data_IF_786016247375
#
_entry.id   IF_786016247375
#
_cell.length_a   1.000
_cell.length_b   1.000
_cell.length_c   1.000
_cell.angle_alpha   90.00
_cell.angle_beta   90.00
_cell.angle_gamma   90.00
#
_symmetry.space_group_name_H-M   'P 1'
#
loop_
_entity.id
_entity.type
_entity.pdbx_description
1 polymer ?
#
# COMPACT_ATOMS: atom_id res chain seq x y z
N UNK A 1 36.62 -24.83 55.50
CA UNK A 1 36.70 -25.47 57.24
C UNK A 1 36.20 -24.15 57.82
N UNK A 2 35.57 -24.45 59.00
CA UNK A 2 35.07 -23.42 60.16
C UNK A 2 33.66 -22.81 59.27
N UNK A 3 32.51 -23.17 59.79
CA UNK A 3 31.67 -22.98 60.93
C UNK A 3 31.24 -22.25 61.61
N UNK A 4 29.80 -21.56 61.55
CA UNK A 4 29.12 -21.51 62.84
C UNK A 4 28.29 -20.19 62.41
N UNK A 5 26.81 -20.46 62.24
CA UNK A 5 26.22 -20.61 63.97
C UNK A 5 25.82 -19.27 63.60
N UNK A 6 24.32 -18.90 64.57
CA UNK A 6 23.37 -19.54 64.82
C UNK A 6 22.22 -18.25 64.89
N UNK A 7 20.77 -18.96 65.07
CA UNK A 7 19.74 -17.91 65.71
C UNK A 7 18.90 -17.10 64.91
N UNK A 8 17.82 -17.92 65.10
CA UNK A 8 16.49 -17.78 64.90
C UNK A 8 15.62 -16.60 66.19
N UNK A 9 14.21 -16.21 65.15
CA UNK A 9 12.86 -15.97 66.29
C UNK A 9 12.24 -15.12 65.25
N UNK A 10 11.09 -16.08 64.93
CA UNK A 10 9.62 -16.14 64.78
C UNK A 10 8.96 -15.17 65.84
N UNK A 11 7.53 -14.85 65.09
CA UNK A 11 6.41 -14.86 65.83
C UNK A 11 5.36 -13.94 64.62
N UNK A 12 4.28 -13.85 64.15
CA UNK A 12 3.22 -14.52 64.26
C UNK A 12 2.17 -14.38 63.21
N UNK A 13 1.08 -14.75 62.88
CA UNK A 13 -0.37 -15.02 62.40
C UNK A 13 -0.67 -13.56 61.60
N UNK A 14 -1.27 -13.69 60.74
CA UNK A 14 -2.67 -14.08 60.07
C UNK A 14 -3.48 -13.38 60.38
N UNK A 15 -4.13 -12.02 59.55
CA UNK A 15 -5.53 -12.21 58.67
C UNK A 15 -5.78 -11.39 57.66
N UNK A 16 -6.37 -11.66 57.16
CA UNK A 16 -7.44 -10.61 56.14
C UNK A 16 -6.92 -9.42 54.44
N UNK A 17 -7.35 -10.07 53.39
CA UNK A 17 -7.63 -9.60 52.19
C UNK A 17 -8.58 -8.98 52.35
N UNK A 18 -8.95 -8.26 51.38
CA UNK A 18 -8.66 -7.88 50.08
C UNK A 18 -9.11 -6.23 50.58
N UNK A 19 -8.17 -5.23 49.50
CA UNK A 19 -9.22 -4.12 48.84
C UNK A 19 -8.14 -3.11 48.05
N UNK A 20 -8.87 -3.02 46.42
CA UNK A 20 -8.32 -2.44 45.70
C UNK A 20 -7.67 -1.21 45.79
N UNK A 21 -6.66 -0.77 45.85
CA UNK A 21 -6.64 0.77 44.88
C UNK A 21 -5.04 1.14 43.93
N UNK A 22 -5.62 0.67 42.65
CA UNK A 22 -5.95 2.24 41.63
C UNK A 22 -4.14 2.27 41.21
N UNK A 23 -4.31 2.50 40.16
CA UNK A 23 -3.03 2.95 39.02
C UNK A 23 -3.10 4.63 39.79
N UNK A 24 -1.49 4.56 39.91
CA UNK A 24 -0.92 5.73 39.53
C UNK A 24 0.34 5.72 39.54
N UNK A 25 0.30 5.81 37.88
CA UNK A 25 1.48 6.29 37.03
C UNK A 25 2.57 7.24 37.77
N UNK A 26 3.97 6.65 37.23
CA UNK A 26 4.66 7.78 37.03
C UNK A 26 4.57 8.34 35.69
N UNK A 27 3.97 9.24 35.83
CA UNK A 27 4.74 10.47 34.96
C UNK A 27 5.39 10.96 34.89
N UNK A 28 6.14 10.62 33.87
CA UNK A 28 7.95 10.70 33.29
C UNK A 28 8.03 11.07 31.74
N UNK A 29 7.06 11.73 31.79
CA UNK A 29 7.75 12.37 29.88
C UNK A 29 9.02 12.80 30.54
N UNK A 30 10.24 11.79 30.66
CA UNK A 30 11.60 12.00 30.24
C UNK A 30 11.85 12.26 28.88
N UNK A 31 11.92 13.61 28.26
CA UNK A 31 12.85 13.93 27.61
C UNK A 31 14.01 13.31 27.32
N UNK A 32 14.31 11.80 27.22
CA UNK A 32 15.30 11.35 26.98
C UNK A 32 15.50 11.21 25.14
N UNK A 33 17.19 11.22 24.76
CA UNK A 33 17.39 11.55 23.29
C UNK A 33 17.92 10.58 23.47
N UNK A 34 16.38 9.91 22.46
CA UNK A 34 16.11 8.49 21.72
C UNK A 34 17.22 8.34 20.91
N UNK A 35 18.42 7.84 20.23
CA UNK A 35 19.14 7.92 19.21
C UNK A 35 18.33 8.45 17.75
N UNK A 36 18.70 9.04 16.82
CA UNK A 36 18.15 9.45 15.77
C UNK A 36 17.52 8.19 14.69
N UNK A 37 18.20 7.31 14.92
CA UNK A 37 17.61 5.99 14.07
C UNK A 37 15.77 5.52 14.73
N UNK A 38 15.87 6.09 15.86
CA UNK A 38 14.54 5.66 16.91
C UNK A 38 13.15 6.83 16.26
N UNK A 39 13.77 7.86 16.21
CA UNK A 39 12.97 8.34 15.89
C UNK A 39 12.36 8.29 14.04
N UNK A 40 13.64 7.88 13.03
CA UNK A 40 13.48 7.51 11.81
C UNK A 40 12.41 6.55 11.94
N UNK A 41 12.62 5.64 12.36
CA UNK A 41 11.81 4.35 13.31
C UNK A 41 10.28 4.66 13.27
N UNK A 42 10.29 5.12 14.37
CA UNK A 42 8.85 6.00 14.71
C UNK A 42 8.02 7.01 13.12
N UNK A 43 8.71 7.48 12.91
CA UNK A 43 8.24 8.55 11.69
C UNK A 43 7.76 6.87 10.42
N UNK A 44 8.68 6.08 10.55
CA UNK A 44 8.49 5.12 8.96
C UNK A 44 6.88 4.40 9.57
N UNK A 45 6.89 4.44 10.89
CA UNK A 45 5.83 3.13 11.64
C UNK A 45 4.52 4.44 11.18
N UNK A 46 4.52 5.71 11.38
CA UNK A 46 3.55 6.83 11.41
C UNK A 46 3.09 6.69 9.86
N UNK A 47 4.20 7.49 8.95
CA UNK A 47 4.25 7.40 7.77
C UNK A 47 3.57 6.00 7.04
N UNK A 48 3.64 4.45 7.30
CA UNK A 48 2.93 3.50 7.18
C UNK A 48 1.85 3.60 7.65
N UNK A 49 1.47 3.61 8.56
CA UNK A 49 -0.07 3.19 9.35
C UNK A 49 -0.88 4.51 9.01
N UNK A 50 -0.69 5.53 8.17
CA UNK A 50 -1.12 6.76 7.65
C UNK A 50 -2.20 6.19 7.01
N UNK A 51 -3.66 6.36 7.07
CA UNK A 51 -4.85 6.38 6.69
C UNK A 51 -4.64 6.28 5.14
N UNK A 52 -4.28 7.37 4.55
CA UNK A 52 -3.99 7.17 3.21
C UNK A 52 -3.20 6.62 2.68
N UNK A 53 -2.30 6.56 3.55
CA UNK A 53 -0.94 5.33 2.81
C UNK A 53 -1.28 3.86 2.24
N UNK A 54 -2.30 3.43 4.05
CA UNK A 54 -3.20 2.30 3.91
C UNK A 54 -4.08 1.93 3.06
N UNK A 55 -4.70 3.02 2.40
CA UNK A 55 -5.44 2.89 1.03
C UNK A 55 -4.96 2.82 0.07
N UNK A 56 -3.50 3.21 -0.31
CA UNK A 56 -2.67 3.13 -1.48
C UNK A 56 -1.84 2.09 -1.48
N UNK A 57 -1.32 1.71 -0.82
CA UNK A 57 -0.42 0.58 -0.28
C UNK A 57 -1.11 -0.72 0.13
N UNK A 58 -1.46 -1.64 -1.12
CA UNK A 58 -1.78 -3.13 -1.02
C UNK A 58 -1.21 -4.19 0.15
N UNK A 59 -0.34 -3.97 0.56
CA UNK A 59 0.75 -4.05 0.91
C UNK A 59 0.60 -4.66 2.27
N UNK A 60 0.62 -3.34 3.12
CA UNK A 60 0.01 -2.91 4.23
C UNK A 60 -1.75 -3.29 5.16
N UNK A 61 -2.31 -2.58 3.68
CA UNK A 61 -3.85 -3.08 3.93
C UNK A 61 -4.06 -4.70 4.52
N UNK A 62 -3.78 -5.33 3.34
CA UNK A 62 -3.24 -6.67 3.68
C UNK A 62 -3.08 -7.18 4.55
N UNK A 63 -1.92 -7.22 4.92
CA UNK A 63 -1.56 -7.38 6.12
C UNK A 63 -2.14 -6.92 8.01
N UNK A 64 -2.88 -5.86 7.83
CA UNK A 64 -3.74 -5.24 8.88
C UNK A 64 -4.96 -5.82 8.68
N UNK A 65 -5.62 -6.12 7.29
CA UNK A 65 -7.16 -6.28 7.33
C UNK A 65 -6.50 -8.35 7.67
N UNK A 66 -5.54 -8.67 7.32
CA UNK A 66 -5.89 -10.56 7.84
C UNK A 66 -5.98 -11.09 8.81
N UNK A 67 -5.78 -10.09 9.95
CA UNK A 67 -5.70 -10.14 11.49
C UNK A 67 -6.83 -9.36 11.55
N UNK A 68 -7.97 -9.87 12.25
CA UNK A 68 -9.24 -8.77 13.11
C UNK A 68 -8.77 -7.25 14.01
N UNK A 69 -7.63 -8.22 14.85
CA UNK A 69 -7.47 -7.09 15.59
C UNK A 69 -5.86 -6.01 15.13
N UNK A 70 -5.66 -6.34 14.01
CA UNK A 70 -4.83 -5.04 13.13
C UNK A 70 -3.32 -5.71 13.91
N UNK A 71 -2.54 -6.34 14.26
CA UNK A 71 -1.60 -7.18 14.72
C UNK A 71 -0.86 -7.17 13.69
N UNK A 72 0.37 -6.46 13.38
CA UNK A 72 1.61 -6.70 12.58
C UNK A 72 2.45 -7.18 12.94
N UNK A 73 3.11 -8.19 12.34
CA UNK A 73 4.63 -9.10 12.84
C UNK A 73 5.69 -8.10 13.01
N UNK A 74 6.47 -8.29 13.82
CA UNK A 74 7.79 -7.12 13.52
C UNK A 74 8.89 -8.09 13.00
N UNK A 75 8.55 -8.74 12.68
CA UNK A 75 9.38 -9.78 11.63
C UNK A 75 8.91 -9.95 10.29
N UNK A 76 7.48 -8.97 9.87
CA UNK A 76 7.66 -8.69 8.72
C UNK A 76 7.96 -7.52 8.74
N UNK A 77 7.29 -6.15 9.45
CA UNK A 77 8.03 -5.10 9.30
C UNK A 77 9.51 -4.92 8.78
N UNK A 78 9.97 -6.12 9.54
CA UNK A 78 11.37 -5.66 9.64
C UNK A 78 12.33 -5.86 8.18
N UNK A 79 11.48 -6.89 7.66
CA UNK A 79 11.67 -7.23 6.12
C UNK A 79 11.69 -6.29 5.42
N UNK A 80 11.09 -5.22 5.32
CA UNK A 80 10.52 -4.21 4.40
C UNK A 80 11.47 -3.17 4.34
N UNK A 81 12.32 -2.94 3.30
CA UNK A 81 13.52 -2.15 2.64
C UNK A 81 13.45 -1.08 3.81
N UNK A 82 12.26 -0.22 3.61
CA UNK A 82 12.39 1.37 4.92
C UNK A 82 13.14 0.64 6.12
N UNK A 83 12.60 -0.26 6.73
CA UNK A 83 13.05 -0.28 8.20
C UNK A 83 14.20 -1.18 7.86
N UNK A 84 14.47 -1.98 7.09
CA UNK A 84 15.90 -2.82 6.97
C UNK A 84 16.92 -1.67 6.69
N UNK A 85 16.86 -1.02 6.17
CA UNK A 85 17.73 0.41 6.02
C UNK A 85 17.95 1.15 7.22
N UNK A 86 17.17 1.32 8.25
CA UNK A 86 17.04 2.07 9.35
C UNK A 86 17.64 1.46 10.91
N UNK A 87 16.96 -0.08 11.01
CA UNK A 87 17.25 -1.30 12.16
C UNK A 87 18.59 -1.94 12.29
N UNK A 88 18.96 -2.04 10.74
CA UNK A 88 20.36 -2.95 10.33
C UNK A 88 20.28 -3.96 11.67
N UNK A 89 19.35 -5.01 11.89
CA UNK A 89 19.03 -6.13 12.42
C UNK A 89 18.35 -5.73 13.74
N UNK A 90 18.34 -4.52 14.52
CA UNK A 90 18.00 -4.34 16.01
C UNK A 90 16.64 -4.26 15.82
N UNK A 91 15.82 -5.11 16.43
CA UNK A 91 14.20 -5.18 16.76
C UNK A 91 14.00 -4.26 18.15
N UNK A 92 15.07 -3.98 18.75
CA UNK A 92 14.82 -2.79 19.97
C UNK A 92 14.54 -1.45 19.79
N UNK A 93 14.73 -1.20 18.30
CA UNK A 93 14.61 0.47 18.62
C UNK A 93 12.82 0.04 17.66
N UNK A 94 12.27 -0.66 17.42
CA UNK A 94 10.73 -0.36 17.39
C UNK A 94 9.96 -0.33 19.15
N UNK A 95 10.72 -0.76 20.08
CA UNK A 95 10.60 -0.71 21.06
C UNK A 95 10.03 0.33 21.77
N UNK A 96 11.37 0.89 21.65
CA UNK A 96 12.39 2.83 21.58
C UNK A 96 11.20 3.60 20.51
N UNK A 97 10.58 2.81 19.61
CA UNK A 97 9.76 4.07 19.06
C UNK A 97 8.41 4.41 19.21
N UNK A 98 7.95 2.80 19.89
CA UNK A 98 6.69 2.61 20.13
C UNK A 98 6.57 3.45 22.14
N UNK A 99 7.74 3.38 22.74
CA UNK A 99 7.64 4.03 24.03
C UNK A 99 7.72 5.09 23.75
N UNK A 100 8.37 5.97 22.47
CA UNK A 100 8.36 7.48 22.24
C UNK A 100 6.62 8.01 22.05
N UNK A 101 5.68 6.91 21.40
CA UNK A 101 4.36 7.36 21.47
C UNK A 101 3.77 6.67 21.54
N UNK A 102 3.61 6.42 23.11
CA UNK A 102 2.39 5.13 22.97
C UNK A 102 0.83 5.11 23.03
N UNK A 103 0.57 6.41 22.87
CA UNK A 103 -0.72 7.02 22.24
C UNK A 103 -0.85 6.13 20.86
N UNK A 104 -0.18 6.31 19.94
CA UNK A 104 0.04 5.77 17.97
C UNK A 104 0.50 4.21 18.03
N UNK A 105 0.84 3.58 18.67
CA UNK A 105 0.98 1.89 18.58
C UNK A 105 1.19 1.20 20.09
N UNK A 106 1.01 0.10 19.52
CA UNK A 106 1.02 -0.65 20.94
C UNK A 106 2.02 -1.61 20.69
N UNK A 107 2.74 -2.67 21.78
CA UNK A 107 3.34 -3.83 21.27
C UNK A 107 2.53 -5.01 21.89
N UNK A 108 2.48 -6.11 21.52
CA UNK A 108 1.94 -7.31 22.56
C UNK A 108 3.42 -7.76 23.58
N UNK A 109 3.05 -8.32 24.35
CA UNK A 109 3.63 -8.81 26.01
C UNK A 109 5.18 -9.45 25.42
N UNK A 110 5.03 -10.56 24.57
CA UNK A 110 5.92 -10.81 24.31
C UNK A 110 7.23 -10.33 22.80
N UNK A 111 6.98 -8.45 22.55
CA UNK A 111 7.15 -7.52 21.53
C UNK A 111 7.62 -8.18 20.01
N UNK A 112 6.71 -9.02 19.88
CA UNK A 112 6.62 -10.23 18.14
C UNK A 112 5.65 -9.08 17.59
N UNK A 113 4.40 -8.84 18.05
CA UNK A 113 3.74 -7.77 17.12
C UNK A 113 3.00 -6.44 17.77
N UNK A 114 3.08 -5.27 16.56
CA UNK A 114 3.06 -4.18 16.76
C UNK A 114 1.11 -3.82 15.68
N UNK A 115 0.46 -3.39 17.04
CA UNK A 115 -0.61 -2.39 15.84
C UNK A 115 -0.69 -1.11 16.27
N UNK A 116 -1.25 -0.53 15.10
CA UNK A 116 -1.34 0.99 15.44
C UNK A 116 -2.87 1.03 16.60
N UNK A 117 -3.10 1.94 16.84
CA UNK A 117 -3.56 2.07 18.37
C UNK A 117 -4.74 3.27 18.07
N UNK A 118 -4.13 4.33 16.65
CA UNK A 118 -5.16 4.89 16.32
C UNK A 118 -6.11 5.56 16.30
N UNK A 119 -7.04 6.12 17.28
CA UNK A 119 -8.10 6.25 17.76
C UNK A 119 -8.87 6.58 16.44
N UNK A 120 -9.78 5.29 16.50
CA UNK A 120 -10.88 6.03 15.36
C UNK A 120 -11.84 7.04 15.85
N UNK A 121 -11.43 8.00 15.14
CA UNK A 121 -12.36 8.80 15.30
C UNK A 121 -13.41 8.56 14.44
N UNK A 122 -14.32 7.70 14.73
CA UNK A 122 -15.14 6.77 13.87
C UNK A 122 -16.37 7.42 14.32
N UNK A 123 -15.98 9.25 13.41
CA UNK A 123 -17.34 9.94 13.33
C UNK A 123 -18.21 8.86 12.12
N UNK A 124 -19.25 8.21 12.89
CA UNK A 124 -20.07 8.24 12.12
C UNK A 124 -20.89 8.42 10.75
N UNK A 125 -19.90 8.28 9.76
CA UNK A 125 -20.59 8.96 8.10
C UNK A 125 -19.64 7.76 7.40
N UNK A 126 -20.40 6.31 7.33
CA UNK A 126 -20.24 5.39 6.18
C UNK A 126 -21.33 4.19 6.71
N UNK A 127 -22.24 4.59 6.21
CA UNK A 127 -23.17 3.71 5.74
C UNK A 127 -23.51 3.89 4.32
N UNK A 128 -23.20 4.72 3.77
CA UNK A 128 -24.05 5.18 2.42
C UNK A 128 -22.71 5.53 0.93
N UNK A 129 -21.04 5.32 1.50
CA UNK A 129 -20.02 5.49 0.78
C UNK A 129 -19.39 4.92 -0.31
N UNK A 130 -19.61 3.36 0.13
CA UNK A 130 -19.00 1.93 -0.66
C UNK A 130 -19.63 1.93 -2.09
N UNK A 131 -20.76 2.38 -2.65
CA UNK A 131 -21.15 2.30 -3.84
C UNK A 131 -20.67 3.64 -4.67
N UNK A 132 -20.44 4.80 -4.04
CA UNK A 132 -19.55 6.11 -4.26
C UNK A 132 -18.02 6.19 -4.88
N UNK A 133 -17.81 5.46 -3.88
CA UNK A 133 -16.02 5.15 -4.13
C UNK A 133 -16.04 4.41 -5.39
N UNK A 134 -16.74 3.03 -5.70
CA UNK A 134 -16.54 2.23 -7.16
C UNK A 134 -16.86 2.86 -7.98
N UNK A 135 -17.91 3.66 -7.95
CA UNK A 135 -18.41 4.17 -9.37
C UNK A 135 -17.88 5.14 -9.76
N UNK A 136 -17.26 5.85 -9.17
CA UNK A 136 -16.44 7.41 -8.93
C UNK A 136 -14.99 6.74 -10.24
N UNK A 137 -14.98 5.70 -9.14
CA UNK A 137 -13.42 4.96 -9.65
C UNK A 137 -13.61 4.84 -11.12
N UNK A 138 -14.54 3.70 -11.05
CA UNK A 138 -14.99 3.13 -12.38
C UNK A 138 -15.16 4.75 -13.41
N UNK A 139 -15.74 5.37 -13.13
CA UNK A 139 -15.79 6.90 -14.24
C UNK A 139 -14.94 6.90 -14.14
N UNK A 140 -13.76 7.60 -13.37
CA UNK A 140 -12.50 7.51 -13.53
C UNK A 140 -11.52 6.82 -14.17
N UNK A 141 -11.74 5.75 -14.20
CA UNK A 141 -11.36 4.81 -15.37
C UNK A 141 -11.85 4.64 -17.02
N UNK A 142 -13.27 5.00 -16.76
CA UNK A 142 -13.71 5.12 -18.24
C UNK A 142 -13.08 6.40 -19.01
N UNK A 143 -13.10 7.77 -17.88
CA UNK A 143 -12.63 8.71 -18.71
C UNK A 143 -11.45 8.53 -19.04
N UNK A 144 -10.55 8.11 -18.63
CA UNK A 144 -8.95 7.54 -18.89
C UNK A 144 -9.02 6.92 -19.96
N UNK A 145 -9.77 6.24 -20.00
CA UNK A 145 -9.55 5.44 -21.58
C UNK A 145 -10.37 5.71 -22.86
N UNK A 146 -11.67 6.75 -22.39
CA UNK A 146 -12.08 7.42 -23.55
C UNK A 146 -10.91 8.60 -24.26
N UNK A 147 -10.74 9.51 -23.09
CA UNK A 147 -8.97 10.48 -23.52
C UNK A 147 -8.01 9.82 -24.28
N UNK A 148 -7.58 8.72 -23.84
CA UNK A 148 -6.72 7.62 -24.92
C UNK A 148 -6.91 7.70 -25.74
N UNK A 149 -8.30 7.22 -26.08
CA UNK A 149 -9.09 6.75 -27.24
C UNK A 149 -9.26 8.39 -28.37
N UNK A 150 -9.52 9.17 -27.79
CA UNK A 150 -9.37 10.32 -28.53
C UNK A 150 -8.22 11.28 -28.53
N UNK A 151 -7.26 10.84 -28.28
CA UNK A 151 -5.87 11.28 -28.69
C UNK A 151 -5.35 10.24 -29.45
N UNK A 152 -5.66 9.20 -29.35
CA UNK A 152 -5.15 8.14 -30.85
C UNK A 152 -6.41 8.85 -32.18
N UNK A 153 -7.73 8.91 -31.63
CA UNK A 153 -8.37 9.21 -33.06
C UNK A 153 -8.04 10.59 -33.28
N UNK A 154 -7.75 11.58 -33.04
CA UNK A 154 -7.32 13.13 -33.15
C UNK A 154 -5.89 13.11 -34.62
N UNK A 155 -5.20 11.78 -33.83
CA UNK A 155 -3.81 11.71 -34.79
C UNK A 155 -3.73 10.53 -36.11
N UNK A 156 -5.00 9.58 -36.04
CA UNK A 156 -5.71 8.92 -36.92
C UNK A 156 -6.31 9.69 -38.11
N UNK A 157 -5.45 8.92 -39.39
CA UNK A 157 -6.28 9.29 -40.04
C UNK A 157 -6.89 8.46 -40.93
N UNK A 158 -8.09 8.39 -41.17
CA UNK A 158 -8.68 7.49 -42.40
C UNK A 158 -8.34 7.73 -44.24
N UNK A 159 -8.49 6.71 -44.86
CA UNK A 159 -7.60 6.95 -45.78
C UNK A 159 -8.58 5.89 -47.15
N UNK A 160 -9.16 6.24 -48.01
CA UNK A 160 -9.43 5.48 -49.23
C UNK A 160 -9.38 5.69 -50.49
N UNK A 161 -9.10 4.47 -51.29
CA UNK A 161 -8.88 4.08 -52.96
C UNK A 161 -7.65 3.28 -52.86
N UNK A 162 -7.28 2.60 -52.19
CA UNK A 162 -6.35 1.69 -52.70
C UNK A 162 -7.00 0.45 -53.84
N UNK A 163 -5.85 -0.22 -54.01
CA UNK A 163 -6.30 -1.73 -55.10
C UNK A 163 -6.89 -2.50 -54.07
N UNK A 164 -7.82 -2.74 -54.23
CA UNK A 164 -8.08 -4.66 -53.56
C UNK A 164 -7.15 -5.67 -54.18
N UNK A 165 -6.84 -5.61 -55.10
CA UNK A 165 -6.17 -6.53 -56.20
C UNK A 165 -5.45 -5.51 -57.22
N UNK A 166 -3.88 -5.36 -56.96
CA UNK A 166 -3.14 -6.29 -55.57
C UNK A 166 -3.17 -5.16 -54.71
N UNK A 167 -3.19 -6.33 -53.40
CA UNK A 167 -3.29 -5.43 -51.89
C UNK A 167 -2.08 -4.35 -52.04
N UNK A 168 -2.21 -3.64 -51.38
CA UNK A 168 -0.75 -2.79 -50.93
C UNK A 168 -0.08 -3.25 -49.54
N UNK A 169 1.29 -3.28 -50.15
CA UNK A 169 2.36 -3.73 -49.26
C UNK A 169 2.45 -2.69 -47.71
N UNK A 170 2.57 -3.02 -46.49
CA UNK A 170 2.66 -2.10 -45.33
C UNK A 170 3.76 -1.42 -45.68
N UNK A 171 5.08 -1.84 -46.36
CA UNK A 171 6.17 -1.10 -46.78
C UNK A 171 5.91 -0.13 -47.22
N UNK A 172 5.36 -0.38 -48.72
CA UNK A 172 4.65 0.73 -49.67
C UNK A 172 3.60 1.65 -49.41
N UNK A 173 3.15 1.43 -48.02
CA UNK A 173 2.32 2.29 -47.61
C UNK A 173 2.97 3.23 -46.53
N UNK A 174 3.96 2.29 -45.88
CA UNK A 174 4.75 3.01 -44.51
C UNK A 174 5.73 3.91 -45.81
N UNK A 175 6.85 4.05 -46.67
CA UNK A 175 7.38 5.02 -47.75
C UNK A 175 6.34 5.73 -47.95
N UNK A 176 4.80 5.57 -48.48
CA UNK A 176 4.18 6.63 -48.73
C UNK A 176 3.76 7.50 -47.83
N UNK A 177 3.31 7.15 -46.25
CA UNK A 177 3.41 8.48 -45.34
C UNK A 177 4.34 8.81 -44.85
N UNK A 178 5.31 7.99 -44.97
CA UNK A 178 6.46 8.53 -44.76
C UNK A 178 6.57 9.92 -44.94
N UNK A 179 6.47 10.38 -46.22
CA UNK A 179 6.64 11.97 -46.45
C UNK A 179 5.79 12.82 -45.97
N UNK A 180 4.87 12.57 -44.99
CA UNK A 180 4.11 13.21 -44.63
C UNK A 180 4.52 13.82 -43.14
N UNK A 181 5.28 12.46 -42.56
CA UNK A 181 5.60 12.46 -40.83
C UNK A 181 5.75 11.47 -40.55
N UNK A 182 5.75 11.32 -39.32
CA UNK A 182 6.12 9.94 -39.09
C UNK A 182 4.88 8.90 -38.36
N UNK A 183 4.77 7.74 -39.09
CA UNK A 183 3.79 6.58 -39.13
C UNK A 183 4.35 5.68 -37.88
N UNK A 184 3.29 5.71 -36.72
CA UNK A 184 2.64 4.80 -35.69
C UNK A 184 2.98 3.31 -36.15
N UNK A 185 1.25 3.33 -37.01
CA UNK A 185 0.48 2.25 -36.97
C UNK A 185 -0.06 1.97 -38.14
N UNK A 186 -0.08 1.38 -39.01
CA UNK A 186 -0.64 0.99 -40.26
C UNK A 186 -2.05 -0.15 -39.79
N UNK A 187 -3.36 0.03 -40.16
CA UNK A 187 -4.28 -0.56 -40.29
C UNK A 187 -5.00 -1.09 -41.16
N UNK A 188 -5.43 -1.78 -42.07
CA UNK A 188 -6.03 -2.81 -43.17
C UNK A 188 -7.17 -2.94 -42.65
N UNK A 189 -8.08 -1.94 -43.61
CA UNK A 189 -9.95 -2.93 -43.08
C UNK A 189 -10.00 -3.72 -43.57
N UNK A 190 -10.01 -4.45 -43.59
CA UNK A 190 -10.63 -6.26 -43.85
C UNK A 190 -12.26 -6.41 -43.65
N UNK A 191 -12.82 -7.18 -44.68
CA UNK A 191 -14.00 -8.10 -44.42
C UNK A 191 -14.58 -9.20 -43.66
N UNK A 192 -14.84 -8.67 -42.17
CA UNK A 192 -15.12 -9.69 -41.26
C UNK A 192 -15.68 -8.99 -40.00
N UNK A 193 -16.21 -10.16 -38.99
CA UNK A 193 -16.35 -9.60 -38.23
C UNK A 193 -15.16 -8.84 -36.98
N UNK A 194 -15.63 -7.34 -36.50
CA UNK A 194 -14.07 -6.79 -35.85
C UNK A 194 -13.34 -7.81 -34.64
N UNK A 195 -13.74 -8.46 -34.04
CA UNK A 195 -12.89 -9.45 -33.71
C UNK A 195 -11.57 -10.13 -34.37
N UNK A 196 -11.50 -10.21 -35.58
CA UNK A 196 -10.54 -10.74 -36.23
C UNK A 196 -9.61 -9.72 -37.21
N UNK A 197 -8.69 -9.22 -36.61
CA UNK A 197 -7.98 -8.12 -37.44
C UNK A 197 -6.85 -8.54 -38.59
N UNK A 198 -6.88 -9.68 -39.06
CA UNK A 198 -6.44 -10.06 -40.30
C UNK A 198 -6.51 -11.21 -41.12
N UNK A 199 -7.98 -11.28 -40.63
CA UNK A 199 -8.61 -12.31 -41.44
C UNK A 199 -9.85 -11.32 -42.26
N UNK A 200 -10.00 -11.77 -43.58
CA UNK A 200 -10.88 -11.31 -44.63
C UNK A 200 -10.46 -10.46 -45.69
N UNK A 201 -11.28 -9.61 -47.17
CA UNK A 201 -10.75 -9.42 -47.84
C UNK A 201 -10.53 -8.21 -47.70
N UNK A 202 -9.55 -7.24 -48.22
CA UNK A 202 -9.28 -5.86 -47.98
C UNK A 202 -9.93 -4.69 -48.61
N UNK A 203 -10.64 -3.92 -48.05
CA UNK A 203 -11.43 -3.28 -48.18
C UNK A 203 -11.38 -1.98 -48.99
N UNK A 204 -9.75 -1.92 -49.62
CA UNK A 204 -9.46 -0.50 -49.96
C UNK A 204 -9.28 0.74 -49.20
N UNK A 205 -9.14 0.45 -48.01
CA UNK A 205 -8.89 2.06 -47.06
C UNK A 205 -8.13 1.48 -45.70
N UNK A 206 -7.52 2.32 -45.48
CA UNK A 206 -6.75 2.03 -43.91
C UNK A 206 -7.22 2.70 -43.32
N UNK A 207 -7.09 2.70 -41.93
CA UNK A 207 -6.10 3.93 -40.75
C UNK A 207 -4.94 3.96 -40.36
N UNK A 208 -4.27 5.21 -40.54
CA UNK A 208 -2.97 5.45 -40.37
C UNK A 208 -2.61 6.05 -39.41
#
# INVERSE_FOLDING_TARGET
MDTNKDETVKVDAVDTTPVVQDEAMPEAASTGEYPPSVHKVHRQLLAIFDPENIKKDNFFRELVERNPEHWVPVKKLSMIKRFKEILEGDLTLFEQAVALAPQDFEMNDEKTQLRSIMKEKKEEVKQDLHADSADKKNARNQQIILDHFEAQNKRSIYSKGFTVDPEPTEAELKDFYSKYGRVLSLRHRREGNGNKRHEGVFKGSIFV
#
